data_IF_070958015357
#
_entry.id   IF_070958015357
#
_cell.length_a   1.000
_cell.length_b   1.000
_cell.length_c   1.000
_cell.angle_alpha   90.00
_cell.angle_beta   90.00
_cell.angle_gamma   90.00
#
_symmetry.space_group_name_H-M   'P 1'
#
loop_
_entity.id
_entity.type
_entity.pdbx_description
1 polymer ?
#
# COMPACT_ATOMS: atom_id res chain seq x y z
N UNK A 1 8.77 12.48 -12.92
CA UNK A 1 8.24 11.28 -13.42
C UNK A 1 8.39 11.05 -14.21
N UNK A 2 8.39 12.08 -15.89
CA UNK A 2 8.68 11.04 -17.01
C UNK A 2 10.18 10.45 -17.24
N UNK A 3 11.09 11.10 -16.75
CA UNK A 3 11.97 10.25 -16.92
C UNK A 3 12.36 8.76 -16.21
N UNK A 4 12.00 8.56 -15.37
CA UNK A 4 11.94 6.53 -14.60
C UNK A 4 11.31 5.98 -15.71
N UNK A 5 10.14 6.18 -15.73
CA UNK A 5 9.11 5.67 -16.63
C UNK A 5 9.78 5.78 -18.16
N UNK A 6 10.13 6.47 -18.77
CA UNK A 6 11.18 6.14 -20.12
C UNK A 6 12.14 5.09 -20.31
N UNK A 7 12.84 5.04 -19.19
CA UNK A 7 13.81 3.81 -18.62
C UNK A 7 13.55 2.89 -18.30
N UNK A 8 12.27 2.79 -17.30
CA UNK A 8 11.77 1.12 -17.47
C UNK A 8 11.28 0.84 -18.66
N UNK A 9 10.61 1.75 -19.89
CA UNK A 9 10.10 0.98 -20.86
C UNK A 9 11.25 0.47 -21.99
N UNK A 10 12.32 1.21 -21.82
CA UNK A 10 14.01 1.11 -22.36
C UNK A 10 14.55 -0.66 -22.33
N UNK A 11 14.43 -0.41 -20.65
CA UNK A 11 15.09 -1.36 -20.12
C UNK A 11 14.07 -2.92 -20.42
N UNK A 12 13.13 -2.84 -20.09
CA UNK A 12 11.80 -3.92 -19.97
C UNK A 12 11.32 -4.17 -21.70
N UNK A 13 11.44 -3.52 -22.76
CA UNK A 13 11.23 -3.41 -23.49
C UNK A 13 9.61 -3.16 -24.04
N UNK A 14 9.29 -2.65 -22.66
CA UNK A 14 7.45 -2.92 -22.75
C UNK A 14 6.60 -1.29 -22.55
N UNK A 15 6.40 -1.19 -23.75
CA UNK A 15 5.41 -0.13 -24.15
C UNK A 15 4.41 0.14 -23.26
N UNK A 16 4.04 -0.64 -22.37
CA UNK A 16 2.34 -0.96 -21.53
C UNK A 16 3.21 -0.24 -19.99
N UNK A 17 3.87 0.98 -20.43
CA UNK A 17 4.34 1.47 -18.66
C UNK A 17 3.19 2.79 -18.82
N UNK A 18 2.86 2.15 -17.91
CA UNK A 18 1.77 4.17 -17.12
C UNK A 18 2.32 4.33 -16.25
N UNK A 19 2.12 5.89 -15.52
CA UNK A 19 2.46 6.49 -14.67
C UNK A 19 1.03 7.38 -14.04
N UNK A 20 0.47 7.36 -13.16
CA UNK A 20 -0.34 8.40 -12.48
C UNK A 20 -0.01 8.62 -10.78
N UNK A 21 -0.55 10.15 -10.74
CA UNK A 21 -0.42 10.41 -9.56
C UNK A 21 -1.05 10.03 -8.62
N UNK A 22 -0.44 9.24 -7.53
CA UNK A 22 -1.52 8.69 -5.82
C UNK A 22 -0.49 9.10 -4.84
N UNK A 23 -0.96 9.91 -4.56
CA UNK A 23 -0.26 10.19 -3.01
C UNK A 23 -1.28 9.51 -2.19
N UNK A 24 -0.31 9.03 -1.17
CA UNK A 24 -1.14 8.02 -0.25
C UNK A 24 -1.53 8.61 1.21
N UNK A 25 -0.50 9.91 1.37
CA UNK A 25 -0.87 10.50 2.51
C UNK A 25 -2.34 11.67 2.05
N UNK A 26 -2.72 11.27 1.34
CA UNK A 26 -4.09 11.90 0.76
C UNK A 26 -5.43 10.68 0.61
N UNK A 27 -6.25 10.95 1.35
CA UNK A 27 -7.61 9.70 1.13
C UNK A 27 -8.27 10.47 -0.22
N UNK A 28 -8.51 11.46 -0.81
CA UNK A 28 -8.71 12.23 -2.29
C UNK A 28 -8.13 11.33 -3.04
N UNK A 29 -6.57 11.38 -2.87
CA UNK A 29 -6.05 11.43 -4.23
C UNK A 29 -5.96 9.94 -4.25
N UNK A 30 -5.88 9.15 -3.55
CA UNK A 30 -6.22 7.80 -3.61
C UNK A 30 -7.84 7.23 -4.17
N UNK A 31 -8.58 7.77 -3.86
CA UNK A 31 -9.97 7.72 -4.21
C UNK A 31 -9.91 8.26 -5.46
N UNK A 32 -9.28 9.04 -6.04
CA UNK A 32 -8.66 9.91 -7.73
C UNK A 32 -8.22 8.76 -8.30
N UNK A 33 -7.45 8.46 -7.97
CA UNK A 33 -6.52 6.91 -8.98
C UNK A 33 -7.18 6.21 -8.80
N UNK A 34 -7.97 5.50 -7.59
CA UNK A 34 -8.57 3.92 -7.97
C UNK A 34 -9.86 4.06 -9.47
N UNK A 35 -10.52 5.35 -9.14
CA UNK A 35 -12.03 5.67 -10.13
C UNK A 35 -11.34 5.64 -11.55
N UNK A 36 -9.89 6.53 -11.68
CA UNK A 36 -9.38 6.89 -13.07
C UNK A 36 -8.71 5.26 -13.34
N UNK A 37 -7.67 4.99 -12.18
CA UNK A 37 -7.78 3.17 -12.73
C UNK A 37 -8.71 2.31 -13.50
N UNK A 38 -10.24 2.71 -12.91
CA UNK A 38 -10.95 1.40 -12.79
C UNK A 38 -11.78 2.30 -14.41
N UNK A 39 -11.50 3.50 -14.41
CA UNK A 39 -12.37 3.89 -15.84
C UNK A 39 -11.39 3.65 -16.94
N UNK A 40 -10.24 3.42 -16.91
CA UNK A 40 -9.04 3.49 -18.39
C UNK A 40 -8.81 1.70 -17.97
N UNK A 41 -8.94 1.65 -17.31
CA UNK A 41 -8.62 -0.38 -17.30
C UNK A 41 -10.09 -1.08 -17.38
N UNK A 42 -11.21 -0.62 -17.65
CA UNK A 42 -12.41 -1.40 -17.99
C UNK A 42 -12.23 -2.37 -18.86
N UNK A 43 -11.81 -2.43 -19.27
CA UNK A 43 -11.48 -4.03 -20.23
C UNK A 43 -10.27 -4.84 -19.89
N UNK A 44 -9.49 -4.60 -18.68
CA UNK A 44 -8.16 -4.59 -18.84
C UNK A 44 -8.48 -5.44 -16.91
N UNK A 45 -7.41 -6.61 -17.00
CA UNK A 45 -7.48 -7.35 -15.73
C UNK A 45 -6.36 -6.58 -14.89
N UNK A 46 -6.68 -6.19 -13.55
CA UNK A 46 -5.76 -6.30 -12.35
C UNK A 46 -5.23 -7.60 -11.93
N UNK A 47 -4.41 -8.10 -12.11
CA UNK A 47 -3.88 -9.61 -11.59
C UNK A 47 -2.92 -9.20 -10.60
N UNK A 48 -1.80 -8.22 -10.43
CA UNK A 48 -1.04 -8.11 -9.11
C UNK A 48 -1.70 -6.94 -8.86
N UNK A 49 -1.77 -6.12 -7.52
CA UNK A 49 -1.56 -5.14 -6.94
C UNK A 49 -0.24 -5.09 -5.73
N UNK A 50 0.70 -4.48 -5.86
CA UNK A 50 1.79 -4.36 -4.64
C UNK A 50 1.87 -3.30 -3.82
N UNK A 51 1.50 -3.40 -3.05
CA UNK A 51 1.73 -2.23 -1.82
C UNK A 51 2.87 -2.10 -1.25
N UNK A 52 3.81 -1.33 -1.71
CA UNK A 52 4.77 -1.52 -1.76
C UNK A 52 5.81 0.44 -0.84
N UNK A 53 4.98 1.30 -1.32
CA UNK A 53 5.65 2.63 -1.12
C UNK A 53 5.33 2.73 0.54
N UNK A 54 6.11 3.26 0.99
CA UNK A 54 6.04 4.26 2.36
C UNK A 54 7.38 4.77 2.79
N UNK A 55 7.05 5.97 4.10
CA UNK A 55 8.08 6.37 4.64
C UNK A 55 8.76 5.58 5.62
N UNK A 56 9.61 6.08 6.36
CA UNK A 56 10.38 5.93 7.46
C UNK A 56 10.84 6.93 8.36
N UNK A 57 11.02 6.49 9.84
CA UNK A 57 11.28 7.39 10.67
C UNK A 57 11.48 8.63 10.38
N UNK A 58 10.37 9.41 9.69
CA UNK A 58 9.95 10.71 9.56
C UNK A 58 9.90 11.40 11.32
N UNK A 59 10.13 12.73 11.14
CA UNK A 59 9.62 13.63 12.30
C UNK A 59 7.94 13.25 12.25
N UNK A 60 7.33 14.01 13.51
CA UNK A 60 5.51 13.48 13.50
C UNK A 60 5.47 14.53 13.00
N UNK A 61 4.24 13.72 11.44
CA UNK A 61 3.52 14.73 10.92
C UNK A 61 2.51 13.82 11.00
N UNK A 62 1.13 14.36 10.05
CA UNK A 62 0.37 13.87 9.74
C UNK A 62 -0.29 14.17 8.42
N UNK A 63 -0.88 13.03 8.18
CA UNK A 63 -1.67 12.94 6.62
C UNK A 63 -2.85 14.49 6.47
N UNK A 64 -3.26 14.47 5.16
CA UNK A 64 -4.61 15.78 5.00
C UNK A 64 -5.62 15.22 6.36
N UNK A 65 -5.79 14.19 6.53
CA UNK A 65 -6.96 13.33 7.25
C UNK A 65 -6.43 13.68 8.87
N UNK A 66 -5.20 14.30 9.53
CA UNK A 66 -5.01 13.95 10.60
C UNK A 66 -4.64 12.79 11.18
N UNK A 67 -3.85 11.75 10.40
CA UNK A 67 -3.72 10.51 10.86
C UNK A 67 -2.11 10.23 10.92
N UNK A 68 -1.19 9.78 11.47
CA UNK A 68 0.16 9.82 11.61
C UNK A 68 0.92 9.48 10.32
N UNK A 69 1.93 9.88 9.99
CA UNK A 69 2.11 9.92 8.51
C UNK A 69 2.63 8.64 8.11
N UNK A 70 3.95 8.13 9.24
CA UNK A 70 3.93 6.97 8.70
C UNK A 70 2.92 5.98 8.29
N UNK A 71 1.96 5.53 9.31
CA UNK A 71 0.72 5.20 10.00
C UNK A 71 -0.08 5.61 8.43
N UNK A 72 -0.40 6.32 8.41
CA UNK A 72 -1.29 6.92 7.05
C UNK A 72 -0.72 6.50 6.00
N UNK A 73 0.79 6.92 5.38
CA UNK A 73 1.08 6.74 4.10
C UNK A 73 1.53 4.90 4.28
N UNK A 74 2.30 4.03 5.12
CA UNK A 74 2.54 2.90 4.64
C UNK A 74 1.34 1.61 5.47
N UNK A 75 0.51 2.37 5.58
CA UNK A 75 -0.61 1.15 6.05
C UNK A 75 -2.37 1.70 5.61
N UNK A 76 -2.50 2.97 6.02
CA UNK A 76 -3.84 3.46 5.91
C UNK A 76 -4.36 3.60 4.47
N UNK A 77 -3.44 3.93 3.73
CA UNK A 77 -3.33 4.70 2.42
C UNK A 77 -3.99 3.46 1.29
N UNK A 78 -2.71 2.40 1.62
CA UNK A 78 -2.43 0.92 1.57
C UNK A 78 -4.33 0.08 1.47
N UNK A 79 -4.48 0.05 2.63
CA UNK A 79 -5.88 -0.36 2.92
C UNK A 79 -7.41 0.20 2.04
N UNK A 80 -6.94 1.11 2.35
CA UNK A 80 -8.16 2.16 1.19
C UNK A 80 -7.62 1.78 -0.72
N UNK A 81 -6.58 2.02 -0.66
CA UNK A 81 -6.80 1.20 -2.27
C UNK A 81 -6.61 0.20 -2.36
N UNK A 82 -6.70 -0.72 -1.52
CA UNK A 82 -7.30 -2.12 -1.43
C UNK A 82 -7.99 -2.40 -1.55
N UNK A 83 -9.13 -1.92 -1.13
CA UNK A 83 -10.52 -2.01 -1.12
C UNK A 83 -11.49 -1.07 -1.81
N UNK A 84 -10.68 -0.65 -2.19
CA UNK A 84 -11.79 0.64 -3.87
C UNK A 84 -10.75 -0.09 -4.75
N UNK A 85 -10.07 -1.28 -4.73
CA UNK A 85 -9.67 -1.89 -6.11
C UNK A 85 -10.35 -4.03 -6.37
N UNK A 86 -10.78 -4.31 -4.89
CA UNK A 86 -10.57 -5.17 -4.64
C UNK A 86 -11.81 -6.23 -5.67
N UNK A 87 -12.93 -5.54 -5.73
CA UNK A 87 -13.80 -6.20 -6.61
C UNK A 87 -12.91 -6.31 -7.94
N UNK A 88 -12.57 -5.30 -8.41
CA UNK A 88 -11.78 -5.21 -9.72
C UNK A 88 -10.41 -6.62 -9.68
N UNK A 89 -9.61 -6.94 -8.64
CA UNK A 89 -9.34 -7.83 -8.69
C UNK A 89 -10.15 -9.22 -8.61
N UNK A 90 -10.91 -9.44 -7.86
CA UNK A 90 -12.09 -10.44 -7.98
C UNK A 90 -12.42 -10.80 -9.14
N UNK A 91 -12.85 -10.14 -9.98
CA UNK A 91 -13.08 -10.31 -11.40
C UNK A 91 -11.92 -10.72 -12.00
N UNK A 92 -10.78 -9.94 -11.71
CA UNK A 92 -9.40 -10.39 -12.74
C UNK A 92 -8.94 -12.14 -12.14
N UNK A 93 -9.35 -12.96 -11.36
CA UNK A 93 -8.81 -13.93 -10.74
C UNK A 93 -8.33 -14.89 -11.85
N UNK A 94 -7.13 -15.51 -11.60
CA UNK A 94 -6.36 -15.60 -10.51
C UNK A 94 -5.44 -14.33 -10.45
N UNK A 95 -5.62 -13.51 -8.90
CA UNK A 95 -4.76 -12.36 -8.74
C UNK A 95 -4.17 -12.16 -7.38
N UNK A 96 -3.81 -11.54 -7.25
CA UNK A 96 -2.92 -11.25 -6.13
C UNK A 96 -2.26 -9.99 -5.53
N UNK A 97 -2.58 -9.76 -3.72
CA UNK A 97 -2.27 -8.69 -3.37
C UNK A 97 -0.91 -8.96 -2.23
N UNK A 98 -0.09 -8.08 -2.41
CA UNK A 98 1.36 -8.06 -1.69
C UNK A 98 1.89 -6.98 -1.17
N UNK A 99 1.38 -7.39 0.22
CA UNK A 99 1.79 -5.88 1.22
C UNK A 99 3.00 -5.85 1.87
N UNK A 100 3.80 -4.80 1.51
CA UNK A 100 5.22 -5.42 1.44
C UNK A 100 5.91 -4.64 3.28
N UNK A 101 6.40 -5.59 3.91
CA UNK A 101 6.29 -5.36 5.21
C UNK A 101 8.18 -5.04 5.82
N UNK A 102 8.48 -4.98 6.66
CA UNK A 102 9.67 -4.95 7.08
C UNK A 102 10.11 -6.04 8.22
N UNK A 103 11.45 -6.63 8.32
CA UNK A 103 11.53 -7.20 10.16
C UNK A 103 11.58 -6.26 10.86
N UNK A 104 11.41 -5.02 10.60
CA UNK A 104 11.24 -3.78 12.00
C UNK A 104 9.21 -4.28 12.16
N UNK A 105 8.50 -5.13 11.43
CA UNK A 105 7.30 -5.54 12.31
C UNK A 105 7.64 -6.57 13.50
N UNK A 106 8.73 -7.51 13.56
CA UNK A 106 8.79 -8.26 15.03
C UNK A 106 8.97 -7.31 15.91
N UNK A 107 9.09 -6.31 16.13
CA UNK A 107 9.19 -5.19 17.27
C UNK A 107 8.36 -4.44 17.73
N UNK A 108 7.50 -4.47 15.98
CA UNK A 108 6.43 -3.53 16.67
C UNK A 108 5.09 -3.95 17.06
N UNK A 109 4.21 -3.22 17.71
CA UNK A 109 2.72 -3.51 18.64
C UNK A 109 1.79 -2.28 18.16
N UNK A 110 0.68 -2.66 17.89
CA UNK A 110 -0.21 -1.92 17.82
C UNK A 110 -0.70 -1.29 18.74
N UNK A 111 -0.70 -0.02 19.25
CA UNK A 111 -1.44 1.13 19.94
C UNK A 111 -2.49 0.89 19.74
N UNK A 112 -3.85 0.37 19.95
CA UNK A 112 -5.06 0.49 19.63
C UNK A 112 -5.60 1.89 20.31
N UNK A 113 -5.20 2.01 21.48
CA UNK A 113 -6.12 3.49 21.86
C UNK A 113 -4.74 4.38 21.72
N UNK A 114 -4.19 4.31 20.93
CA UNK A 114 -3.53 5.73 19.71
C UNK A 114 -2.73 5.53 19.08
N UNK A 115 -3.39 4.92 17.74
CA UNK A 115 -2.88 4.74 16.80
C UNK A 115 -1.99 5.49 15.94
N UNK A 116 -2.46 6.95 16.88
CA UNK A 116 -1.59 7.90 15.74
C UNK A 116 -0.24 8.56 16.88
N UNK A 117 0.06 7.19 17.94
CA UNK A 117 1.35 8.07 18.73
C UNK A 117 1.08 9.49 19.23
N UNK A 118 0.01 9.94 20.06
CA UNK A 118 -0.69 11.51 20.25
C UNK A 118 0.89 11.67 21.71
N UNK A 119 0.73 10.37 22.24
CA UNK A 119 1.22 10.57 23.35
C UNK A 119 2.68 11.01 23.72
N UNK A 120 2.94 9.95 22.69
CA UNK A 120 4.72 9.36 22.55
C UNK A 120 5.04 9.51 21.31
N UNK A 121 6.27 9.81 20.52
CA UNK A 121 6.78 9.57 18.99
C UNK A 121 7.69 9.35 19.50
N UNK A 122 8.15 7.99 18.90
CA UNK A 122 9.74 7.29 18.57
C UNK A 122 9.41 7.08 17.07
N UNK A 123 9.60 7.86 16.28
CA UNK A 123 9.58 7.36 14.88
C UNK A 123 9.83 6.06 14.34
N UNK A 124 10.65 5.46 14.54
CA UNK A 124 11.26 3.83 14.93
C UNK A 124 10.09 2.95 14.95
N UNK A 125 9.57 2.87 16.10
CA UNK A 125 8.12 2.69 17.02
C UNK A 125 7.37 2.80 16.17
N UNK A 126 7.08 3.82 15.21
CA UNK A 126 5.76 4.55 14.64
C UNK A 126 6.22 3.74 13.63
N UNK A 127 7.04 3.45 12.78
CA UNK A 127 7.54 2.84 11.59
C UNK A 127 7.02 1.21 11.72
N UNK A 128 7.53 0.62 12.90
CA UNK A 128 7.20 -0.95 13.71
C UNK A 128 6.08 -0.99 13.38
N UNK A 129 5.13 -0.44 14.18
CA UNK A 129 4.06 -0.30 13.92
C UNK A 129 3.22 -0.73 12.84
N UNK A 130 3.75 0.16 11.77
CA UNK A 130 2.80 0.35 10.02
C UNK A 130 3.26 -1.21 9.54
N UNK A 131 4.53 -1.59 9.96
CA UNK A 131 5.12 -2.84 9.38
C UNK A 131 4.33 -4.06 9.79
N UNK A 132 3.90 -4.14 11.52
CA UNK A 132 3.04 -5.04 11.80
C UNK A 132 1.47 -4.66 11.15
N UNK A 133 0.93 -3.79 10.99
CA UNK A 133 -0.49 -3.14 10.83
C UNK A 133 -0.51 -4.35 8.91
N UNK A 134 0.73 -4.24 8.38
CA UNK A 134 0.55 -4.77 7.12
C UNK A 134 0.60 -6.04 7.10
N UNK A 135 1.37 -6.89 8.14
CA UNK A 135 0.98 -8.41 8.14
C UNK A 135 -0.05 -8.83 8.65
N UNK A 136 -0.60 -8.01 9.83
CA UNK A 136 -2.26 -8.32 10.63
C UNK A 136 -3.12 -8.23 9.01
N UNK A 137 -3.13 -7.00 8.52
CA UNK A 137 -4.09 -6.84 7.33
C UNK A 137 -4.42 -8.04 6.30
N UNK A 138 -2.77 -8.58 6.00
CA UNK A 138 -2.81 -9.73 5.22
C UNK A 138 -3.57 -10.63 5.55
N UNK A 139 -3.02 -11.26 6.53
CA UNK A 139 -3.52 -12.54 7.49
C UNK A 139 -5.31 -12.00 7.44
N UNK A 140 -6.02 -11.23 7.87
CA UNK A 140 -6.77 -10.89 7.79
C UNK A 140 -7.51 -10.97 6.64
N UNK A 141 -7.34 -10.11 5.45
CA UNK A 141 -7.39 -10.56 4.05
C UNK A 141 -7.86 -11.38 3.46
N UNK A 142 -6.57 -12.59 3.92
CA UNK A 142 -6.35 -13.92 3.37
C UNK A 142 -7.24 -14.45 3.77
N UNK A 143 -8.15 -14.09 5.06
CA UNK A 143 -9.14 -15.17 5.70
C UNK A 143 -10.72 -15.04 5.42
N UNK A 144 -10.54 -13.55 4.85
CA UNK A 144 -11.81 -13.09 4.11
C UNK A 144 -11.63 -13.38 2.94
N UNK A 145 -11.04 -13.53 2.19
CA UNK A 145 -11.06 -13.93 0.45
C UNK A 145 -10.55 -15.15 0.07
N UNK A 146 -10.99 -16.26 0.75
CA UNK A 146 -10.75 -17.32 0.73
C UNK A 146 -10.31 -17.92 -0.90
N UNK A 147 -8.79 -17.97 -1.26
CA UNK A 147 -9.15 -18.62 -2.14
C UNK A 147 -7.65 -17.18 -3.55
N UNK A 148 -7.75 -16.48 -2.44
CA UNK A 148 -6.50 -15.23 -3.27
C UNK A 148 -5.00 -15.92 -2.62
N UNK A 149 -4.26 -15.21 -3.25
CA UNK A 149 -2.78 -15.57 -2.49
C UNK A 149 -2.28 -13.38 -1.94
N UNK A 150 -2.17 -13.90 -1.24
CA UNK A 150 -1.26 -12.89 -0.11
C UNK A 150 -0.60 -12.61 0.45
N UNK A 151 0.58 -11.92 -0.16
CA UNK A 151 1.56 -12.10 0.15
C UNK A 151 2.34 -10.84 1.22
N UNK A 152 3.13 -11.06 2.47
CA UNK A 152 3.93 -10.38 2.91
C UNK A 152 5.11 -10.28 2.60
N UNK A 153 6.20 -9.52 1.78
CA UNK A 153 7.35 -9.64 1.38
C UNK A 153 8.18 -8.96 2.52
N UNK A 154 9.51 -9.41 2.95
CA UNK A 154 10.45 -9.06 3.56
C UNK A 154 11.47 -7.62 2.85
N UNK A 155 11.38 -8.58 1.42
CA UNK A 155 12.30 -8.22 0.32
C UNK A 155 11.52 -8.11 -0.83
N UNK A 156 11.83 -7.66 -1.69
CA UNK A 156 10.77 -8.30 -3.04
C UNK A 156 12.21 -8.55 -3.86
N UNK A 157 12.59 -9.46 -4.58
CA UNK A 157 13.27 -9.83 -5.08
C UNK A 157 12.23 -9.98 -6.75
N UNK A 158 13.26 -9.08 -7.75
CA UNK A 158 12.75 -9.63 -9.07
C UNK A 158 13.33 -10.29 -9.98
#
# INVERSE_FOLDING_TARGET
MTDTRRDIVVESRNKYVYCRPCDLASQKSIRDFAEQFKKEHKKRKLHILINNAGVMRCPKMYTQEGIELQFGVNHIGHFLLTNLLLDTLKDSAPSRIVNVSSSAHKRGKITFDDLNNEKTYEPGEAYAQTKLANILFTKELANKLQGFVILTENKIYF
#
